data_IF_935342517549
#
_entry.id   IF_935342517549
#
_cell.length_a   1.000
_cell.length_b   1.000
_cell.length_c   1.000
_cell.angle_alpha   90.00
_cell.angle_beta   90.00
_cell.angle_gamma   90.00
#
_symmetry.space_group_name_H-M   'P 1'
#
loop_
_entity.id
_entity.type
_entity.pdbx_description
1 polymer ?
#
# COMPACT_ATOMS: atom_id res chain seq x y z
N UNK A 1 -1.93 -28.39 -0.61
CA UNK A 1 -2.20 -27.67 0.22
C UNK A 1 -0.06 -27.29 0.58
N UNK A 2 0.46 -25.90 0.12
CA UNK A 2 1.48 -25.83 0.84
C UNK A 2 2.34 -25.05 0.10
N UNK A 3 1.75 -23.89 -0.20
CA UNK A 3 2.49 -22.37 -0.85
C UNK A 3 2.78 -21.77 0.45
N UNK A 4 4.24 -21.71 0.62
CA UNK A 4 5.28 -21.02 1.17
C UNK A 4 5.42 -19.59 1.54
N UNK A 5 4.44 -20.44 3.08
CA UNK A 5 5.29 -18.89 4.31
C UNK A 5 5.78 -18.59 4.79
N UNK A 6 7.16 -19.28 3.44
CA UNK A 6 8.81 -18.99 4.05
C UNK A 6 8.89 -17.96 2.86
N UNK A 7 8.22 -17.34 2.34
CA UNK A 7 8.99 -16.32 1.41
C UNK A 7 8.71 -15.05 2.21
N UNK A 8 9.85 -14.71 2.83
CA UNK A 8 10.54 -13.63 3.44
C UNK A 8 9.99 -13.12 4.76
N UNK A 9 10.21 -13.52 5.94
CA UNK A 9 10.73 -13.13 7.21
C UNK A 9 11.81 -11.97 6.79
N UNK A 10 12.15 -11.47 5.80
CA UNK A 10 12.60 -10.01 5.05
C UNK A 10 12.14 -8.96 4.80
N UNK A 11 10.65 -9.12 5.16
CA UNK A 11 9.75 -8.16 4.62
C UNK A 11 10.06 -7.41 6.46
N UNK A 12 10.49 -7.93 7.39
CA UNK A 12 10.00 -7.26 8.72
C UNK A 12 11.72 -5.84 9.05
N UNK A 13 12.72 -5.69 8.06
CA UNK A 13 13.51 -4.82 8.49
C UNK A 13 13.11 -3.55 7.14
N UNK A 14 12.44 -4.15 6.12
CA UNK A 14 12.74 -2.82 4.99
C UNK A 14 11.73 -1.41 5.30
N UNK A 15 10.89 -1.68 5.91
CA UNK A 15 9.91 -0.54 6.37
C UNK A 15 9.83 0.70 7.62
N UNK A 16 10.32 -0.17 8.81
CA UNK A 16 11.11 0.74 9.80
C UNK A 16 10.79 2.07 9.48
N UNK A 17 11.07 2.38 8.19
CA UNK A 17 11.27 4.18 8.09
C UNK A 17 10.25 4.60 6.99
N UNK A 18 9.60 4.81 6.83
CA UNK A 18 8.32 5.36 6.24
C UNK A 18 7.81 6.45 7.19
N UNK A 19 8.58 7.43 7.85
CA UNK A 19 8.32 8.65 8.18
C UNK A 19 7.42 8.91 8.95
N UNK A 20 7.09 8.84 10.26
CA UNK A 20 5.80 8.85 11.02
C UNK A 20 4.97 9.98 10.73
N UNK A 21 5.17 10.96 9.88
CA UNK A 21 4.37 12.24 9.61
C UNK A 21 3.67 11.43 8.15
N UNK A 22 4.02 10.83 7.31
CA UNK A 22 3.27 10.62 5.97
C UNK A 22 2.79 9.32 6.69
N UNK A 23 3.29 8.46 7.39
CA UNK A 23 2.03 7.37 7.75
C UNK A 23 0.99 7.96 8.49
N UNK A 24 1.01 8.88 9.39
CA UNK A 24 0.14 9.59 9.69
C UNK A 24 -0.72 9.83 8.77
N UNK A 25 -0.68 10.46 7.92
CA UNK A 25 -1.60 11.16 6.92
C UNK A 25 -1.95 10.03 5.57
N UNK A 26 -1.16 8.86 5.22
CA UNK A 26 -1.48 7.82 4.72
C UNK A 26 -2.69 6.88 5.52
N UNK A 27 -2.42 7.00 6.74
CA UNK A 27 -3.25 6.26 7.95
C UNK A 27 -4.43 7.18 8.01
N UNK A 28 -4.62 8.55 8.20
CA UNK A 28 -5.86 9.31 7.84
C UNK A 28 -6.75 9.60 6.51
N UNK A 29 -5.94 9.45 5.25
CA UNK A 29 -6.80 9.60 4.01
C UNK A 29 -7.03 8.71 3.37
N UNK A 30 -6.25 7.34 3.31
CA UNK A 30 -6.45 6.00 2.87
C UNK A 30 -7.72 5.36 3.72
N UNK A 31 -8.20 4.57 2.31
CA UNK A 31 -8.67 3.22 3.10
C UNK A 31 -8.21 2.12 3.94
N UNK A 32 -9.08 1.53 4.76
CA UNK A 32 -7.91 0.15 5.11
C UNK A 32 -7.43 -0.55 3.77
N UNK A 33 -8.50 -0.83 2.66
CA UNK A 33 -8.52 -1.40 1.83
C UNK A 33 -6.97 -1.08 0.90
N UNK A 34 -6.75 0.29 0.73
CA UNK A 34 -6.15 1.33 0.04
C UNK A 34 -4.29 1.08 0.69
N UNK A 35 -5.03 1.21 1.94
CA UNK A 35 -3.52 1.06 2.80
C UNK A 35 -2.64 -0.48 2.64
N UNK A 36 -3.65 -1.76 2.79
CA UNK A 36 -3.09 -2.60 2.76
C UNK A 36 -2.62 -3.16 1.11
N UNK A 37 -2.99 -2.42 0.04
CA UNK A 37 -2.99 -2.52 -1.12
C UNK A 37 -1.60 -1.58 -1.46
N UNK A 38 -0.95 -1.06 -0.68
CA UNK A 38 -0.28 0.14 -0.91
C UNK A 38 1.17 -0.62 -0.60
N UNK A 39 0.84 -1.12 1.44
CA UNK A 39 1.42 -1.73 1.96
C UNK A 39 2.57 -3.19 0.68
N UNK A 40 1.64 -4.01 0.36
CA UNK A 40 1.94 -5.26 -0.20
C UNK A 40 2.89 -4.72 -1.35
N UNK A 41 2.42 -3.25 -2.03
CA UNK A 41 3.03 -2.56 -3.35
C UNK A 41 4.54 -2.30 -3.27
N UNK A 42 4.62 -1.69 -1.84
CA UNK A 42 6.05 -1.10 -1.69
C UNK A 42 6.77 -2.49 -1.21
N UNK A 43 6.39 -3.23 -0.64
CA UNK A 43 6.58 -4.19 -0.02
C UNK A 43 7.30 -5.21 -1.42
N UNK A 44 7.01 -4.33 -2.53
CA UNK A 44 7.88 -5.13 -3.58
C UNK A 44 6.94 -6.04 -4.78
N UNK A 45 5.56 -6.59 -3.94
CA UNK A 45 4.77 -7.63 -4.61
C UNK A 45 4.08 -7.01 -6.00
N UNK A 46 3.86 -7.98 -6.76
CA UNK A 46 3.40 -8.00 -8.13
C UNK A 46 1.63 -8.00 -7.86
N UNK A 47 1.24 -6.92 -8.79
CA UNK A 47 -0.17 -6.99 -8.99
C UNK A 47 -0.65 -7.87 -8.34
N UNK A 48 -0.34 -9.68 -9.46
CA UNK A 48 -1.15 -10.30 -9.51
C UNK A 48 -0.53 -10.72 -7.99
N UNK A 49 -0.02 -10.79 -7.10
CA UNK A 49 0.85 -11.65 -6.10
C UNK A 49 -0.20 -10.61 -4.72
N UNK A 50 -0.55 -9.22 -5.40
CA UNK A 50 -1.10 -9.10 -4.07
C UNK A 50 -2.95 -9.09 -4.90
N UNK A 51 -3.19 -9.42 -5.91
CA UNK A 51 -4.61 -9.66 -5.94
C UNK A 51 -5.06 -11.26 -5.59
N UNK A 52 -3.98 -12.43 -5.36
CA UNK A 52 -4.14 -13.42 -5.01
C UNK A 52 -4.23 -13.16 -3.58
N UNK A 53 -3.12 -12.41 -2.75
CA UNK A 53 -3.06 -12.54 -1.37
C UNK A 53 -4.20 -11.62 -1.11
N UNK A 54 -5.24 -11.02 -1.80
CA UNK A 54 -6.14 -9.91 -1.23
C UNK A 54 -7.66 -10.64 -1.73
N UNK A 55 -7.71 -12.03 -2.56
CA UNK A 55 -8.72 -12.52 -2.96
C UNK A 55 -9.47 -11.52 -4.05
N UNK A 56 -8.91 -10.49 -4.44
CA UNK A 56 -9.30 -9.32 -5.61
C UNK A 56 -9.13 -9.89 -6.93
N UNK A 57 -9.57 -9.32 -8.02
CA UNK A 57 -8.70 -8.75 -9.18
C UNK A 57 -7.64 -8.12 -9.21
N UNK A 58 -6.81 -8.15 -10.22
CA UNK A 58 -5.52 -7.22 -10.53
C UNK A 58 -6.08 -6.15 -10.77
N UNK A 59 -7.68 -5.39 -11.66
CA UNK A 59 -7.88 -4.53 -12.24
C UNK A 59 -8.55 -3.81 -10.43
N UNK A 60 -9.03 -4.44 -9.60
CA UNK A 60 -9.47 -3.93 -8.33
C UNK A 60 -8.44 -3.62 -7.35
N UNK A 61 -6.94 -3.98 -7.58
CA UNK A 61 -5.96 -3.38 -6.94
C UNK A 61 -5.48 -2.15 -7.88
N UNK A 62 -5.46 -1.89 -8.92
CA UNK A 62 -5.12 -0.84 -9.64
C UNK A 62 -5.84 0.09 -9.84
N UNK A 63 -6.95 -0.20 -9.74
CA UNK A 63 -8.01 1.01 -9.23
C UNK A 63 -7.81 1.31 -7.20
N UNK A 64 -7.54 0.09 -6.45
CA UNK A 64 -7.22 1.05 -5.42
C UNK A 64 -5.47 2.21 -5.55
N UNK A 65 -5.07 1.30 -5.91
CA UNK A 65 -3.50 1.79 -6.28
C UNK A 65 -3.61 3.46 -6.91
N UNK A 66 -4.86 3.31 -7.76
CA UNK A 66 -5.11 4.74 -8.62
C UNK A 66 -5.81 5.75 -7.19
N UNK A 67 -6.66 5.24 -6.54
CA UNK A 67 -7.06 6.12 -5.86
C UNK A 67 -6.57 6.59 -4.58
N UNK A 68 -5.62 5.57 -4.29
CA UNK A 68 -4.31 5.97 -2.90
C UNK A 68 -3.79 6.57 -3.28
N UNK A 69 -3.18 6.98 -4.70
CA UNK A 69 -1.95 8.07 -5.25
C UNK A 69 -2.61 9.21 -5.47
N UNK A 70 -3.83 9.49 -5.70
CA UNK A 70 -4.88 10.78 -6.01
C UNK A 70 -5.18 11.49 -4.89
N UNK A 71 -5.43 10.23 -3.70
CA UNK A 71 -5.77 10.92 -2.56
C UNK A 71 -4.42 11.37 -1.45
N UNK A 72 -3.35 10.61 -1.66
CA UNK A 72 -1.98 11.01 -1.44
C UNK A 72 -1.71 12.94 -1.99
N UNK A 73 -1.83 12.62 -3.54
CA UNK A 73 -1.74 13.76 -4.25
C UNK A 73 -2.19 15.02 -3.49
N UNK A 74 -4.05 14.76 -3.69
CA UNK A 74 -4.47 15.82 -2.83
C UNK A 74 -3.75 16.18 -1.64
N UNK A 75 -3.58 15.31 -0.58
CA UNK A 75 -3.16 15.90 0.79
C UNK A 75 -1.60 16.64 0.70
N UNK A 76 -0.81 16.39 -0.33
CA UNK A 76 0.08 16.86 -0.38
C UNK A 76 -0.15 18.07 -0.90
N UNK A 77 -0.89 18.57 -1.76
CA UNK A 77 -0.93 19.65 -2.67
C UNK A 77 -2.09 20.93 -1.85
N UNK A 78 -2.93 20.54 -1.04
CA UNK A 78 -3.71 21.05 -0.27
C UNK A 78 -2.56 21.76 1.33
N UNK A 79 -1.53 21.02 1.69
CA UNK A 79 -0.36 21.66 2.56
C UNK A 79 1.08 22.32 1.30
N UNK A 80 0.87 23.05 0.52
CA UNK A 80 1.56 23.62 -0.35
C UNK A 80 0.97 25.52 -0.49
N UNK A 81 -0.25 25.77 0.17
CA UNK A 81 -0.92 26.66 0.00
C UNK A 81 -1.00 27.55 1.32
N UNK A 82 -0.01 27.62 2.03
CA UNK A 82 0.40 28.81 3.14
C UNK A 82 1.57 29.32 2.63
#
# INVERSE_FOLDING_TARGET
MGADYNLRFFCFLGVVLVLAAVEELAQKVLSEYEKRVLILYIDGLKYKDIAEALSKREKSVDNALQRARKKLRGAFCDRENY
#
